data_IF_722994726490
#
_entry.id   IF_722994726490
#
_cell.length_a   1.000
_cell.length_b   1.000
_cell.length_c   1.000
_cell.angle_alpha   90.00
_cell.angle_beta   90.00
_cell.angle_gamma   90.00
#
_symmetry.space_group_name_H-M   'P 1'
#
loop_
_entity.id
_entity.type
_entity.pdbx_description
1 polymer ?
#
# COMPACT_ATOMS: atom_id res chain seq x y z
N UNK A 1 76.28 87.32 139.77
CA UNK A 1 75.21 86.49 139.15
C UNK A 1 75.08 86.98 137.71
N UNK A 2 75.26 85.71 136.85
CA UNK A 2 74.91 85.71 135.29
C UNK A 2 75.33 86.46 134.71
N UNK A 3 76.05 85.69 133.05
CA UNK A 3 75.89 85.07 132.49
C UNK A 3 76.18 85.34 130.70
N UNK A 4 76.92 84.61 130.09
CA UNK A 4 76.73 85.01 128.69
C UNK A 4 78.36 85.10 128.27
N UNK A 5 78.71 83.76 127.21
CA UNK A 5 78.47 83.88 125.85
C UNK A 5 78.29 82.28 125.52
N UNK A 6 77.13 81.33 125.79
CA UNK A 6 77.22 80.06 124.73
C UNK A 6 76.80 80.60 123.49
N UNK A 7 77.42 79.50 122.56
CA UNK A 7 77.70 79.56 120.66
C UNK A 7 76.83 78.61 120.70
N UNK A 8 75.81 78.55 120.21
CA UNK A 8 74.77 77.45 119.54
C UNK A 8 75.90 77.09 118.62
N UNK A 9 75.69 75.93 117.71
CA UNK A 9 75.98 75.10 116.44
C UNK A 9 76.75 73.66 116.67
N UNK A 10 76.84 73.15 115.49
CA UNK A 10 76.94 71.49 115.35
C UNK A 10 78.91 71.43 115.85
N UNK A 11 78.64 70.82 117.11
CA UNK A 11 79.70 70.41 117.97
C UNK A 11 80.56 68.85 117.52
N UNK A 12 79.76 68.34 116.36
CA UNK A 12 80.58 66.69 116.42
C UNK A 12 81.15 67.14 115.29
N UNK A 13 82.73 66.72 115.34
CA UNK A 13 83.55 67.18 114.24
C UNK A 13 83.49 66.35 113.32
N UNK A 14 82.47 64.96 112.63
CA UNK A 14 82.50 64.61 111.66
C UNK A 14 81.06 64.86 110.84
N UNK A 15 80.70 66.25 111.40
CA UNK A 15 79.96 66.79 110.63
C UNK A 15 80.40 67.65 109.61
N UNK A 16 79.69 67.86 108.16
CA UNK A 16 80.21 68.82 107.18
C UNK A 16 79.72 70.30 107.42
N UNK A 17 79.33 70.54 108.62
CA UNK A 17 78.94 72.15 108.84
C UNK A 17 79.23 72.31 110.56
N UNK A 18 80.25 71.00 111.26
CA UNK A 18 81.40 71.27 112.14
C UNK A 18 81.44 72.94 112.63
N UNK A 19 81.12 73.44 113.84
CA UNK A 19 82.01 74.71 114.02
C UNK A 19 82.52 74.66 115.38
N UNK A 20 83.88 74.93 114.88
CA UNK A 20 84.86 74.69 116.75
C UNK A 20 84.48 75.63 117.32
N UNK A 21 83.92 77.04 117.41
CA UNK A 21 83.65 77.91 118.33
C UNK A 21 81.55 77.39 119.21
N UNK A 22 81.42 76.48 118.73
CA UNK A 22 80.05 76.16 119.14
C UNK A 22 80.19 75.58 120.52
N UNK A 23 79.84 76.30 121.77
CA UNK A 23 80.06 75.34 122.97
C UNK A 23 78.46 74.67 123.58
N UNK A 24 77.74 74.90 122.57
CA UNK A 24 76.31 74.14 122.42
C UNK A 24 75.92 73.72 121.93
N UNK A 25 75.54 72.52 121.47
CA UNK A 25 74.87 71.44 119.92
C UNK A 25 73.74 72.12 120.13
N UNK A 26 73.00 72.56 118.50
CA UNK A 26 71.92 73.07 118.07
C UNK A 26 71.28 72.28 117.25
N UNK A 27 71.82 70.80 117.24
CA UNK A 27 70.81 69.85 116.47
C UNK A 27 71.21 69.90 114.98
N UNK A 28 72.49 70.96 114.39
CA UNK A 28 71.91 71.72 112.85
C UNK A 28 73.06 70.77 112.33
N UNK A 29 73.80 69.54 112.70
CA UNK A 29 74.90 69.03 112.30
C UNK A 29 74.71 68.27 110.69
N UNK A 30 75.20 68.36 109.71
CA UNK A 30 74.57 67.37 108.22
C UNK A 30 75.93 66.98 108.48
N UNK A 31 75.22 65.72 107.77
CA UNK A 31 76.98 64.75 107.67
C UNK A 31 76.74 64.10 106.14
N UNK A 32 77.93 63.81 105.27
CA UNK A 32 78.06 63.34 103.88
C UNK A 32 77.22 62.10 103.41
N UNK A 33 76.48 62.21 103.11
CA UNK A 33 75.55 60.70 102.38
C UNK A 33 76.55 59.53 102.26
N UNK A 34 76.19 58.41 102.60
CA UNK A 34 77.51 57.67 102.70
C UNK A 34 78.22 57.47 101.29
N UNK A 35 79.42 57.21 101.28
CA UNK A 35 80.39 57.00 100.12
C UNK A 35 80.56 58.50 99.71
N UNK A 36 80.08 59.51 99.89
CA UNK A 36 80.48 60.53 99.78
C UNK A 36 81.23 61.47 100.67
N UNK A 37 82.19 62.38 100.21
CA UNK A 37 82.50 63.67 100.87
C UNK A 37 81.61 64.53 101.05
N UNK A 38 81.43 65.66 101.87
CA UNK A 38 80.48 66.74 102.15
C UNK A 38 80.93 67.91 100.92
N UNK A 39 81.31 67.46 99.95
CA UNK A 39 81.20 68.21 99.03
C UNK A 39 80.47 67.67 97.49
N UNK A 40 80.01 66.34 98.62
CA UNK A 40 79.00 65.57 97.07
C UNK A 40 80.35 65.02 96.17
N UNK A 41 81.56 65.06 96.54
CA UNK A 41 82.66 63.92 96.05
C UNK A 41 82.56 62.73 96.18
N UNK A 42 82.63 61.65 95.31
CA UNK A 42 82.48 60.14 96.13
C UNK A 42 84.46 60.12 96.39
N UNK A 43 83.86 59.41 97.42
CA UNK A 43 85.13 58.74 98.16
C UNK A 43 85.92 57.74 97.52
N UNK A 44 85.84 56.92 96.63
CA UNK A 44 86.21 55.97 96.04
C UNK A 44 85.38 55.75 94.31
N UNK A 45 86.15 56.41 93.52
CA UNK A 45 85.75 56.46 92.04
C UNK A 45 87.45 56.71 91.44
N UNK A 46 87.35 54.83 91.11
CA UNK A 46 88.92 54.60 90.52
C UNK A 46 88.91 55.69 89.23
N UNK A 47 88.31 55.65 88.36
CA UNK A 47 88.15 55.94 87.06
C UNK A 47 87.67 57.35 86.75
N UNK A 48 87.24 58.13 87.86
CA UNK A 48 86.94 59.70 88.04
C UNK A 48 85.70 60.08 86.97
N UNK A 49 85.02 59.00 86.77
CA UNK A 49 83.96 59.40 86.12
C UNK A 49 82.61 60.16 86.46
N UNK A 50 82.79 59.73 87.96
CA UNK A 50 82.16 60.82 88.59
C UNK A 50 80.47 59.91 89.31
N UNK A 51 80.64 58.91 88.48
CA UNK A 51 80.01 57.61 89.47
C UNK A 51 80.74 56.98 90.74
N UNK A 52 79.73 56.71 91.91
CA UNK A 52 81.02 56.02 93.01
C UNK A 52 81.21 54.14 92.20
N UNK A 53 82.42 53.89 92.37
CA UNK A 53 82.91 52.48 92.14
C UNK A 53 81.53 51.02 92.80
N UNK A 54 80.87 51.65 93.98
CA UNK A 54 80.12 50.73 93.94
C UNK A 54 78.63 51.20 93.45
N UNK A 55 77.95 51.80 92.56
CA UNK A 55 77.12 52.21 91.98
C UNK A 55 77.34 52.34 90.32
N UNK A 56 79.03 52.03 89.73
CA UNK A 56 78.41 51.26 88.69
C UNK A 56 78.29 49.72 88.03
N UNK A 57 77.50 50.03 87.19
CA UNK A 57 76.73 49.17 86.44
C UNK A 57 77.32 48.27 85.28
N UNK A 58 78.41 47.85 85.18
CA UNK A 58 79.07 46.72 84.20
C UNK A 58 78.03 46.37 83.07
N UNK A 59 78.23 46.24 81.64
CA UNK A 59 78.07 46.63 80.54
C UNK A 59 78.13 47.20 79.30
N UNK A 60 77.41 47.19 78.23
CA UNK A 60 77.95 47.63 77.23
C UNK A 60 77.03 49.28 77.45
N UNK A 61 78.26 49.94 77.35
CA UNK A 61 77.65 51.33 76.98
C UNK A 61 77.89 52.37 75.55
N UNK A 62 77.77 51.27 74.83
CA UNK A 62 78.31 51.59 73.16
C UNK A 62 76.51 51.01 72.47
N UNK A 63 75.95 52.34 72.02
CA UNK A 63 74.74 52.22 71.17
C UNK A 63 74.65 51.53 69.83
N UNK A 64 75.91 51.40 69.09
CA UNK A 64 76.13 50.75 68.04
C UNK A 64 76.41 49.58 68.35
N UNK A 65 75.79 48.65 69.45
CA UNK A 65 75.96 46.93 69.24
C UNK A 65 74.80 46.55 70.39
N UNK A 66 74.11 45.13 69.68
CA UNK A 66 72.82 44.86 70.26
C UNK A 66 72.87 44.68 71.15
N UNK A 67 74.01 44.44 72.17
CA UNK A 67 73.93 44.30 73.74
C UNK A 67 74.50 45.84 74.48
N UNK A 68 74.13 46.60 73.73
CA UNK A 68 73.66 48.19 74.66
C UNK A 68 72.64 48.37 76.00
N UNK A 69 73.29 48.30 76.81
CA UNK A 69 72.86 48.86 77.69
C UNK A 69 72.60 50.04 78.89
N UNK A 70 71.15 50.84 78.77
CA UNK A 70 71.14 52.20 78.81
C UNK A 70 70.99 52.57 80.29
N UNK A 71 71.64 51.50 80.78
CA UNK A 71 71.79 51.32 82.44
C UNK A 71 74.00 51.27 82.72
N UNK A 72 74.17 50.78 81.62
CA UNK A 72 75.60 50.53 82.30
C UNK A 72 76.37 51.73 81.98
N UNK A 73 77.12 52.30 82.59
CA UNK A 73 78.00 53.29 83.39
C UNK A 73 79.57 52.73 83.18
N UNK A 74 79.59 51.34 83.07
CA UNK A 74 81.02 51.10 83.15
C UNK A 74 81.54 50.03 81.73
N UNK A 75 81.74 50.31 80.73
CA UNK A 75 82.08 48.85 80.06
C UNK A 75 82.71 47.74 80.86
N UNK A 76 82.04 46.11 80.43
CA UNK A 76 82.43 45.34 80.78
C UNK A 76 83.28 44.11 79.35
N UNK A 77 82.97 44.51 78.18
CA UNK A 77 83.61 44.05 76.91
C UNK A 77 82.30 43.21 76.95
N UNK A 78 81.36 43.48 76.97
CA UNK A 78 79.74 42.83 76.61
C UNK A 78 79.14 43.23 75.34
N UNK A 79 79.71 44.66 74.58
CA UNK A 79 79.69 45.12 73.18
C UNK A 79 80.15 44.03 72.34
N UNK A 80 79.16 42.68 71.21
CA UNK A 80 80.16 42.04 70.77
C UNK A 80 79.53 41.85 69.30
N UNK A 81 78.24 42.28 69.40
CA UNK A 81 77.32 42.36 67.92
C UNK A 81 77.17 43.63 67.33
N UNK A 82 77.62 44.39 66.81
CA UNK A 82 77.65 45.42 65.67
C UNK A 82 76.36 45.50 65.32
N UNK A 83 75.46 46.24 65.08
CA UNK A 83 74.53 46.27 64.48
C UNK A 83 74.70 47.02 62.64
N UNK A 84 74.28 45.98 62.35
CA UNK A 84 74.46 46.14 60.54
C UNK A 84 72.58 45.30 60.33
N UNK A 85 72.36 47.09 59.68
CA UNK A 85 71.13 47.21 59.05
C UNK A 85 71.17 47.22 57.47
N UNK A 86 69.97 46.36 57.56
CA UNK A 86 69.35 45.88 56.04
C UNK A 86 67.87 44.89 55.86
N UNK A 87 67.91 45.04 54.61
CA UNK A 87 66.83 44.43 54.24
C UNK A 87 67.01 42.72 54.54
N UNK A 88 66.12 42.76 55.90
CA UNK A 88 66.03 40.72 55.83
C UNK A 88 64.98 40.15 55.42
N UNK A 89 64.06 40.59 54.08
CA UNK A 89 63.36 39.85 53.46
C UNK A 89 64.16 39.55 52.54
N UNK A 90 63.96 38.44 51.82
CA UNK A 90 64.97 37.81 50.66
C UNK A 90 64.27 37.96 49.39
N UNK A 91 62.68 38.40 49.32
CA UNK A 91 61.63 38.91 48.44
C UNK A 91 61.75 40.11 47.55
N UNK A 92 62.72 40.94 48.26
CA UNK A 92 63.12 42.23 47.99
C UNK A 92 64.61 42.16 47.16
N UNK A 93 64.78 42.62 46.38
CA UNK A 93 66.20 42.95 45.48
C UNK A 93 67.50 43.32 46.53
N UNK A 94 66.89 44.39 46.99
CA UNK A 94 68.18 44.89 48.51
C UNK A 94 68.32 43.94 49.53
N UNK A 95 68.12 42.70 49.35
CA UNK A 95 67.92 41.94 50.66
C UNK A 95 69.61 41.48 50.76
N UNK A 96 70.10 41.84 52.11
CA UNK A 96 71.12 41.58 52.48
C UNK A 96 71.24 40.21 54.04
N UNK A 97 71.87 39.32 53.52
CA UNK A 97 71.98 38.53 54.56
C UNK A 97 72.90 38.61 55.19
N UNK A 98 73.53 40.01 55.17
CA UNK A 98 74.86 40.06 56.53
C UNK A 98 74.19 40.66 57.60
N UNK A 99 73.47 41.63 57.43
CA UNK A 99 72.50 42.35 58.02
C UNK A 99 72.04 41.58 59.53
N UNK A 100 72.15 42.18 60.51
CA UNK A 100 71.72 41.58 61.67
C UNK A 100 70.26 42.47 62.28
N UNK A 101 70.25 43.44 62.35
CA UNK A 101 68.59 43.95 62.14
C UNK A 101 68.29 44.51 61.00
N UNK A 102 66.83 44.02 60.73
CA UNK A 102 65.92 44.45 59.79
C UNK A 102 65.46 46.08 60.03
N UNK A 103 65.82 46.24 58.53
CA UNK A 103 65.29 47.75 58.28
C UNK A 103 64.05 47.57 57.06
N UNK A 104 63.44 47.72 57.25
CA UNK A 104 62.28 47.75 56.08
C UNK A 104 61.87 48.66 55.73
N UNK A 105 62.79 50.06 55.87
CA UNK A 105 62.45 50.95 54.71
C UNK A 105 63.67 50.65 53.50
N UNK A 106 64.42 49.94 53.79
CA UNK A 106 65.68 49.57 52.82
C UNK A 106 65.03 48.53 51.68
N UNK A 107 64.23 47.55 52.06
CA UNK A 107 62.81 46.88 51.38
C UNK A 107 62.56 48.18 50.14
N UNK A 108 62.47 47.73 49.40
CA UNK A 108 62.19 48.96 48.20
C UNK A 108 61.61 48.10 47.36
N UNK A 109 62.48 47.16 46.60
CA UNK A 109 61.97 46.52 45.15
C UNK A 109 61.60 45.06 45.26
N UNK A 110 60.72 45.13 45.33
CA UNK A 110 59.85 43.23 45.21
C UNK A 110 60.14 42.63 44.33
N UNK A 111 60.72 41.55 44.37
CA UNK A 111 61.50 40.22 43.12
C UNK A 111 59.87 40.31 42.46
N UNK A 112 60.35 40.75 41.31
CA UNK A 112 58.83 39.86 39.93
C UNK A 112 59.87 38.79 39.05
N UNK A 113 59.29 38.01 39.27
CA UNK A 113 59.60 37.07 38.26
C UNK A 113 58.94 36.81 36.85
N UNK A 114 59.75 36.43 35.67
CA UNK A 114 59.12 36.39 34.67
C UNK A 114 60.07 36.88 33.27
N UNK A 115 59.07 36.54 32.41
CA UNK A 115 60.62 36.59 30.61
C UNK A 115 61.05 38.00 30.83
N UNK A 116 62.72 38.45 30.89
CA UNK A 116 62.51 39.83 31.05
C UNK A 116 63.35 40.32 29.75
N UNK A 117 63.54 39.18 28.80
CA UNK A 117 63.89 39.39 27.27
C UNK A 117 62.18 39.81 26.27
N UNK A 118 62.93 41.29 26.04
CA UNK A 118 61.69 42.10 24.62
C UNK A 118 61.44 41.25 23.50
N UNK A 119 62.62 40.43 22.97
CA UNK A 119 62.35 39.67 22.03
C UNK A 119 61.29 38.49 22.57
N UNK A 120 61.02 37.90 23.64
CA UNK A 120 60.04 36.83 23.57
C UNK A 120 58.61 37.04 23.83
N UNK A 121 58.21 35.89 23.10
CA UNK A 121 56.68 36.01 23.03
C UNK A 121 56.08 36.42 24.82
N UNK A 122 56.47 35.58 25.50
CA UNK A 122 55.57 35.51 27.09
C UNK A 122 56.68 36.70 28.06
N UNK A 123 57.23 38.04 27.00
CA UNK A 123 57.91 38.83 27.90
C UNK A 123 56.80 39.51 28.90
N UNK A 124 57.42 39.87 29.90
CA UNK A 124 56.90 40.67 31.15
C UNK A 124 57.52 41.84 31.49
N UNK A 125 56.98 43.09 31.32
CA UNK A 125 57.45 44.34 31.55
C UNK A 125 56.92 44.51 32.52
N UNK A 126 56.53 43.60 33.51
CA UNK A 126 56.93 43.67 34.88
C UNK A 126 57.68 43.01 35.98
N UNK A 127 58.41 42.31 35.12
CA UNK A 127 59.45 41.34 35.75
C UNK A 127 60.49 42.15 35.93
N UNK A 128 61.43 41.99 37.03
CA UNK A 128 62.52 42.53 37.51
C UNK A 128 63.59 41.35 37.52
N UNK A 129 63.33 40.30 37.37
CA UNK A 129 64.37 38.80 37.39
C UNK A 129 63.95 37.76 36.89
N UNK A 130 64.93 37.03 35.66
CA UNK A 130 64.49 36.16 35.04
C UNK A 130 64.02 34.68 35.92
N UNK A 131 63.21 34.23 35.23
CA UNK A 131 62.54 32.97 35.67
C UNK A 131 62.86 31.73 34.78
N UNK A 132 63.36 32.49 33.80
CA UNK A 132 64.22 31.25 32.40
C UNK A 132 63.20 30.90 31.87
N UNK A 133 61.68 31.56 31.71
CA UNK A 133 60.51 31.03 31.14
C UNK A 133 60.76 31.22 29.56
N UNK A 134 61.22 32.19 29.28
CA UNK A 134 61.49 33.11 28.04
C UNK A 134 60.99 32.10 27.10
N UNK A 135 60.45 32.58 26.19
CA UNK A 135 59.84 31.66 24.68
C UNK A 135 60.15 32.65 23.22
N UNK A 136 61.35 31.69 22.80
CA UNK A 136 61.89 32.90 21.60
C UNK A 136 61.11 32.12 20.18
N UNK A 137 60.91 33.14 19.41
CA UNK A 137 60.33 32.48 17.94
C UNK A 137 61.80 32.30 17.60
N UNK A 138 61.61 30.88 16.79
CA UNK A 138 62.93 30.75 16.30
C UNK A 138 62.63 29.66 14.85
N UNK A 139 61.70 28.98 14.75
CA UNK A 139 60.87 28.88 13.68
C UNK A 139 60.89 29.80 12.28
N UNK A 140 60.56 29.54 11.34
CA UNK A 140 60.44 30.05 9.90
C UNK A 140 59.13 30.42 10.16
N UNK A 141 58.06 29.73 10.13
CA UNK A 141 56.43 29.97 10.65
C UNK A 141 55.84 30.11 11.88
N UNK A 142 56.73 30.44 12.84
CA UNK A 142 55.97 30.59 14.33
C UNK A 142 55.82 31.80 14.15
N UNK A 143 54.81 32.16 15.20
CA UNK A 143 54.21 33.44 15.31
C UNK A 143 53.98 33.94 16.93
N UNK A 144 53.68 34.75 17.59
CA UNK A 144 53.63 35.22 18.77
C UNK A 144 52.02 35.31 18.75
N UNK A 145 51.05 34.72 19.33
CA UNK A 145 49.65 34.59 19.87
C UNK A 145 49.01 34.54 21.10
N UNK A 146 48.91 35.76 21.93
CA UNK A 146 49.01 35.79 23.14
C UNK A 146 49.96 34.93 24.07
N UNK A 147 50.89 35.53 23.53
CA UNK A 147 52.10 35.39 24.44
C UNK A 147 52.73 33.47 24.42
N UNK A 148 51.97 32.90 23.47
CA UNK A 148 52.55 31.58 23.44
C UNK A 148 53.01 31.73 21.75
N UNK A 149 54.59 30.43 21.47
CA UNK A 149 54.74 30.39 20.19
C UNK A 149 53.04 29.72 19.11
N UNK A 150 53.18 30.37 18.21
CA UNK A 150 51.70 29.71 17.44
C UNK A 150 52.74 28.97 16.21
N UNK A 151 52.84 27.79 15.55
CA UNK A 151 53.56 26.84 14.91
C UNK A 151 52.65 27.01 13.60
N UNK A 152 52.75 27.70 12.83
CA UNK A 152 51.91 27.86 11.50
C UNK A 152 52.72 26.97 10.26
N UNK A 153 53.29 25.74 10.51
CA UNK A 153 54.09 24.76 9.97
C UNK A 153 53.43 23.77 10.25
N UNK A 154 52.30 22.96 9.58
CA UNK A 154 51.93 21.82 10.54
C UNK A 154 52.43 20.51 10.25
N UNK A 155 53.48 20.70 9.04
CA UNK A 155 53.82 19.54 8.42
C UNK A 155 55.32 19.56 9.06
N UNK A 156 55.93 20.59 9.23
CA UNK A 156 57.73 20.69 9.78
C UNK A 156 58.60 20.56 8.35
N UNK A 157 57.67 21.30 7.30
CA UNK A 157 58.31 21.04 5.42
C UNK A 157 58.78 22.56 5.35
N UNK A 158 59.01 23.53 5.79
CA UNK A 158 59.55 24.36 5.95
C UNK A 158 58.67 25.51 5.22
N UNK A 159 57.27 25.20 4.76
CA UNK A 159 56.28 26.17 4.54
C UNK A 159 55.18 26.53 5.65
N UNK A 160 54.49 27.85 5.12
CA UNK A 160 53.89 28.01 6.27
C UNK A 160 52.46 27.91 6.00
N UNK A 161 51.27 27.01 7.03
CA UNK A 161 50.18 27.35 6.05
C UNK A 161 49.46 27.76 5.28
N UNK A 162 49.41 29.43 5.58
CA UNK A 162 49.19 30.48 4.43
C UNK A 162 49.31 30.00 3.45
N UNK A 163 50.88 30.16 3.36
CA UNK A 163 50.97 29.72 2.01
C UNK A 163 51.11 28.75 0.87
N UNK A 164 50.43 27.85 1.51
CA UNK A 164 50.11 26.45 0.88
C UNK A 164 49.22 26.41 -0.24
N UNK A 165 49.11 25.99 -1.26
CA UNK A 165 48.47 26.10 -2.52
C UNK A 165 47.99 24.73 -2.70
N UNK A 166 46.68 24.18 -3.24
CA UNK A 166 45.99 22.82 -3.02
C UNK A 166 46.45 22.16 -4.70
N UNK A 167 47.60 21.36 -4.30
CA UNK A 167 48.45 20.21 -5.64
C UNK A 167 48.75 19.00 -4.77
N UNK A 168 48.66 17.96 -5.50
CA UNK A 168 50.08 16.82 -5.38
C UNK A 168 51.07 17.19 -6.13
N UNK A 169 52.13 15.90 -5.35
CA UNK A 169 53.48 15.71 -6.32
C UNK A 169 53.38 14.54 -6.91
N UNK A 170 52.56 13.69 -6.86
CA UNK A 170 52.47 12.42 -7.27
C UNK A 170 51.90 12.34 -9.03
N UNK A 171 52.85 12.45 -10.01
CA UNK A 171 52.17 12.33 -11.07
C UNK A 171 50.72 11.21 -11.40
N UNK A 172 50.52 10.14 -10.45
CA UNK A 172 49.86 9.31 -11.00
C UNK A 172 48.25 10.02 -10.05
N UNK A 173 48.59 10.67 -8.87
CA UNK A 173 47.65 11.60 -8.66
C UNK A 173 46.48 12.17 -9.76
N UNK A 174 44.91 12.17 -9.32
CA UNK A 174 43.85 12.73 -10.56
C UNK A 174 44.15 14.75 -9.96
N UNK A 175 44.83 14.78 -8.46
CA UNK A 175 45.14 16.35 -8.73
C UNK A 175 46.55 16.57 -8.57
N UNK A 176 47.18 16.17 -9.40
CA UNK A 176 48.64 16.48 -9.75
C UNK A 176 49.03 17.62 -9.88
N UNK A 177 49.88 18.17 -9.40
CA UNK A 177 50.90 19.59 -9.51
C UNK A 177 51.84 19.54 -10.37
N UNK A 178 52.72 19.51 -11.32
CA UNK A 178 53.77 20.09 -11.56
C UNK A 178 54.83 21.21 -11.33
N UNK A 179 54.07 21.75 -10.46
CA UNK A 179 54.45 23.35 -9.77
C UNK A 179 54.44 23.42 -8.23
N UNK A 180 53.78 22.18 -7.57
CA UNK A 180 53.74 21.92 -6.31
C UNK A 180 54.13 22.51 -4.96
N UNK A 181 54.26 23.38 -4.29
CA UNK A 181 54.86 23.73 -2.94
C UNK A 181 54.37 23.14 -2.02
N UNK A 182 53.87 22.37 -1.81
CA UNK A 182 53.16 21.68 -0.63
C UNK A 182 52.45 20.33 -0.27
N UNK A 183 52.67 19.62 -1.03
CA UNK A 183 52.57 18.26 -0.82
C UNK A 183 53.37 16.90 -1.31
N UNK A 184 55.02 17.09 -0.47
CA UNK A 184 55.92 16.63 -1.05
C UNK A 184 55.80 15.32 -0.46
N UNK A 185 54.86 14.89 0.02
CA UNK A 185 54.85 13.47 0.50
C UNK A 185 54.27 12.61 0.57
N UNK A 186 52.81 13.17 -0.45
CA UNK A 186 51.80 12.75 -1.12
C UNK A 186 50.56 12.52 -0.51
N UNK A 187 50.21 13.22 0.93
CA UNK A 187 49.54 12.45 2.07
C UNK A 187 48.01 13.12 1.40
N UNK A 188 47.95 14.11 0.50
CA UNK A 188 46.99 14.66 0.19
C UNK A 188 46.73 14.59 -1.14
N UNK A 189 47.03 13.82 -2.15
CA UNK A 189 47.08 13.00 -3.31
C UNK A 189 45.77 12.28 -3.97
N UNK A 190 44.68 12.63 -4.62
CA UNK A 190 43.68 11.64 -4.67
C UNK A 190 43.88 10.92 -5.64
N UNK A 191 43.85 9.52 -5.62
CA UNK A 191 43.85 8.23 -6.42
C UNK A 191 42.94 7.83 -7.03
N UNK A 192 42.33 8.12 -8.52
CA UNK A 192 41.19 7.51 -9.15
C UNK A 192 41.06 5.62 -8.57
N UNK A 193 41.97 5.07 -8.63
CA UNK A 193 41.83 3.76 -7.27
C UNK A 193 41.36 4.29 -6.41
N UNK A 194 41.06 4.99 -5.70
CA UNK A 194 40.40 4.89 -3.89
C UNK A 194 39.03 5.08 -4.24
N UNK A 195 38.41 5.15 -5.32
CA UNK A 195 37.43 5.10 -5.62
C UNK A 195 36.81 3.69 -6.17
N UNK A 196 37.19 3.31 -7.31
CA UNK A 196 36.96 1.81 -7.99
C UNK A 196 37.49 1.46 -9.34
N UNK A 197 37.93 0.51 -9.61
CA UNK A 197 38.88 0.06 -10.90
C UNK A 197 38.37 1.00 -12.35
N UNK A 198 36.74 1.46 -11.97
CA UNK A 198 36.38 2.19 -13.23
C UNK A 198 36.33 3.70 -13.26
N UNK A 199 37.09 3.94 -12.16
CA UNK A 199 37.30 5.46 -12.38
C UNK A 199 38.24 6.18 -12.86
N UNK A 200 38.40 7.11 -13.51
CA UNK A 200 39.57 8.43 -13.78
C UNK A 200 40.18 8.93 -13.04
N UNK A 201 40.70 9.99 -13.85
CA UNK A 201 40.98 11.26 -13.36
C UNK A 201 40.80 11.99 -14.74
N UNK A 202 40.23 13.28 -14.43
CA UNK A 202 39.97 14.20 -14.96
C UNK A 202 40.95 14.77 -16.18
N UNK A 203 41.89 14.67 -15.94
CA UNK A 203 43.15 15.17 -16.76
C UNK A 203 44.18 15.87 -16.55
N UNK A 204 43.66 16.77 -15.63
CA UNK A 204 44.09 18.25 -15.56
C UNK A 204 45.44 18.07 -14.33
N UNK A 205 46.55 19.19 -14.70
CA UNK A 205 47.97 18.90 -14.32
C UNK A 205 48.56 20.00 -13.15
N UNK A 206 47.19 20.67 -12.72
CA UNK A 206 47.42 22.43 -12.57
C UNK A 206 47.05 22.41 -11.04
N UNK A 207 46.45 20.95 -10.12
CA UNK A 207 46.09 19.98 -9.26
C UNK A 207 44.67 20.80 -9.12
N UNK A 208 43.51 20.64 -10.18
CA UNK A 208 42.42 21.58 -10.47
C UNK A 208 41.43 20.06 -10.76
N UNK A 209 42.86 18.78 -11.16
CA UNK A 209 41.80 17.44 -11.51
C UNK A 209 41.49 16.82 -10.05
N UNK A 210 40.03 15.91 -10.58
CA UNK A 210 39.04 15.28 -10.42
C UNK A 210 39.57 13.91 -10.58
N UNK A 211 38.70 13.06 -9.79
CA UNK A 211 38.62 11.91 -9.78
C UNK A 211 37.30 12.10 -10.84
N UNK A 212 36.71 11.17 -11.91
CA UNK A 212 35.86 10.64 -12.75
C UNK A 212 35.24 9.40 -12.16
N UNK A 213 34.13 9.32 -12.08
CA UNK A 213 33.41 8.17 -11.76
C UNK A 213 32.82 7.69 -13.23
N UNK A 214 33.38 6.30 -13.35
CA UNK A 214 32.68 5.71 -14.71
C UNK A 214 31.65 4.38 -14.14
N UNK A 215 31.55 4.27 -13.05
CA UNK A 215 30.29 3.40 -12.82
C UNK A 215 29.46 3.76 -11.92
N UNK A 216 28.41 4.19 -12.67
CA UNK A 216 27.08 5.42 -11.61
C UNK A 216 26.54 4.50 -10.88
N UNK A 217 26.18 3.64 -11.18
CA UNK A 217 25.12 2.22 -10.39
C UNK A 217 26.09 1.34 -8.89
N UNK A 218 27.48 1.52 -9.39
CA UNK A 218 28.59 0.84 -8.34
C UNK A 218 28.53 -0.49 -8.19
N UNK A 219 28.24 -1.29 -9.51
CA UNK A 219 27.71 -2.64 -9.63
C UNK A 219 29.13 -3.36 -9.92
N UNK A 220 30.07 -2.61 -9.97
CA UNK A 220 31.35 -3.40 -10.36
C UNK A 220 31.96 -3.12 -11.70
N UNK A 221 30.70 -2.90 -12.81
CA UNK A 221 30.65 -2.75 -14.66
C UNK A 221 30.92 -1.31 -14.84
N UNK A 222 31.67 -0.60 -15.14
CA UNK A 222 32.20 0.03 -15.59
C UNK A 222 31.24 0.59 -16.60
N UNK A 223 30.67 1.52 -17.07
CA UNK A 223 29.38 2.47 -18.10
C UNK A 223 29.63 2.61 -19.51
N UNK A 224 31.38 1.70 -19.91
CA UNK A 224 31.04 1.51 -20.96
C UNK A 224 31.20 -0.14 -21.29
N UNK A 225 31.51 -0.79 -20.64
CA UNK A 225 31.23 -2.26 -20.72
C UNK A 225 30.03 -2.45 -20.46
N UNK A 226 28.62 -1.99 -19.73
CA UNK A 226 27.59 -2.33 -19.65
C UNK A 226 26.80 -2.67 -20.96
N UNK A 227 26.19 -3.89 -20.19
CA UNK A 227 25.19 -4.30 -21.66
C UNK A 227 23.85 -4.05 -20.81
N UNK A 228 22.54 -3.42 -21.97
CA UNK A 228 21.77 -3.22 -21.82
C UNK A 228 20.61 -4.27 -21.65
N UNK A 229 19.84 -4.73 -20.81
CA UNK A 229 18.92 -5.74 -21.04
C UNK A 229 18.25 -6.17 -19.90
N UNK A 230 17.09 -7.29 -19.81
CA UNK A 230 16.80 -7.70 -18.88
C UNK A 230 18.02 -8.37 -17.87
N UNK A 231 18.19 -8.24 -16.90
CA UNK A 231 18.87 -8.80 -15.46
C UNK A 231 17.83 -9.70 -15.23
N UNK A 232 16.84 -9.80 -14.64
CA UNK A 232 16.31 -10.14 -13.53
C UNK A 232 15.91 -11.56 -14.17
N UNK A 233 16.15 -12.83 -13.63
CA UNK A 233 16.11 -14.23 -13.50
C UNK A 233 15.22 -14.72 -14.33
N UNK A 234 14.21 -14.79 -13.04
CA UNK A 234 12.75 -14.76 -13.61
C UNK A 234 11.62 -14.31 -14.84
N UNK A 235 12.48 -13.17 -15.84
CA UNK A 235 11.97 -12.98 -17.21
C UNK A 235 12.21 -13.57 -18.02
N UNK A 236 11.09 -13.30 -18.70
CA UNK A 236 11.02 -14.42 -20.09
C UNK A 236 12.20 -14.14 -20.84
N UNK A 237 12.69 -12.87 -20.97
CA UNK A 237 13.35 -12.02 -22.14
C UNK A 237 15.25 -11.96 -21.12
N UNK A 238 15.17 -12.52 -20.15
CA UNK A 238 16.47 -11.89 -19.31
C UNK A 238 17.50 -12.66 -20.31
N UNK A 239 18.67 -11.48 -20.29
CA UNK A 239 19.67 -11.76 -21.09
C UNK A 239 21.04 -12.08 -19.91
N UNK A 240 21.51 -13.11 -20.22
CA UNK A 240 22.73 -13.24 -18.94
C UNK A 240 24.42 -12.79 -18.91
N UNK A 241 24.00 -11.99 -20.44
CA UNK A 241 25.30 -10.91 -20.81
C UNK A 241 24.78 -9.28 -20.12
N UNK A 242 23.23 -9.27 -20.08
CA UNK A 242 22.80 -8.06 -19.22
C UNK A 242 23.73 -7.63 -17.83
N UNK A 243 24.36 -6.31 -18.27
CA UNK A 243 24.90 -6.31 -16.76
C UNK A 243 23.72 -4.71 -16.48
N UNK A 244 22.98 -3.93 -17.10
CA UNK A 244 21.78 -2.73 -16.40
C UNK A 244 20.72 -3.30 -17.09
N UNK A 245 19.80 -3.13 -16.21
CA UNK A 245 17.92 -3.26 -16.18
C UNK A 245 17.89 -2.07 -17.39
N UNK A 246 17.63 -2.65 -18.67
CA UNK A 246 16.90 -1.52 -19.74
C UNK A 246 15.32 -1.34 -19.58
N UNK A 247 14.94 -2.19 -18.59
CA UNK A 247 13.31 -2.29 -18.33
C UNK A 247 12.53 -3.13 -19.29
N UNK A 248 13.12 -3.46 -20.05
CA UNK A 248 12.71 -4.50 -21.15
C UNK A 248 12.17 -5.74 -20.30
N UNK A 249 12.32 -5.85 -19.72
CA UNK A 249 11.97 -7.28 -18.69
C UNK A 249 10.70 -7.57 -18.98
N UNK A 250 10.04 -8.57 -19.30
CA UNK A 250 8.94 -9.28 -19.90
C UNK A 250 8.96 -10.47 -18.82
N UNK A 251 7.44 -10.33 -18.06
CA UNK A 251 7.69 -11.64 -17.08
C UNK A 251 6.22 -12.58 -17.97
N UNK A 252 5.95 -13.71 -17.51
CA UNK A 252 5.03 -14.74 -17.82
C UNK A 252 3.51 -14.49 -17.12
N UNK A 253 2.66 -14.42 -18.21
CA UNK A 253 1.00 -14.41 -17.35
C UNK A 253 1.19 -15.25 -15.88
N UNK A 254 0.28 -14.56 -14.83
CA UNK A 254 0.14 -15.72 -13.38
C UNK A 254 -0.51 -16.75 -14.37
N UNK A 255 -0.09 -17.96 -14.12
CA UNK A 255 -0.33 -19.59 -14.38
C UNK A 255 0.20 -20.07 -15.67
N UNK A 256 1.20 -18.95 -16.30
CA UNK A 256 1.56 -18.99 -17.74
C UNK A 256 3.29 -19.24 -17.63
N UNK A 257 3.96 -19.96 -18.28
CA UNK A 257 5.23 -19.75 -18.72
C UNK A 257 5.55 -19.05 -19.78
N UNK A 258 6.78 -18.92 -20.31
CA UNK A 258 7.32 -17.64 -21.04
C UNK A 258 6.67 -18.03 -22.13
N UNK A 259 6.39 -19.00 -22.85
CA UNK A 259 5.69 -19.81 -24.19
C UNK A 259 4.69 -19.04 -23.99
N UNK A 260 4.00 -19.10 -23.22
CA UNK A 260 2.22 -18.81 -23.08
C UNK A 260 1.87 -19.85 -22.80
N UNK A 261 2.39 -21.24 -22.49
CA UNK A 261 1.67 -22.05 -22.09
C UNK A 261 1.16 -22.57 -20.49
N UNK A 262 0.50 -22.74 -20.06
CA UNK A 262 -0.20 -23.16 -18.97
C UNK A 262 0.74 -23.97 -17.99
N UNK A 263 0.73 -23.61 -16.78
CA UNK A 263 1.43 -24.09 -15.93
C UNK A 263 1.22 -25.76 -14.88
N UNK A 264 0.13 -25.26 -14.99
CA UNK A 264 -0.92 -26.10 -14.46
C UNK A 264 -2.47 -26.53 -15.46
N UNK A 265 -2.14 -27.30 -16.50
CA UNK A 265 -3.33 -28.06 -17.57
C UNK A 265 -3.27 -29.50 -17.50
N UNK A 266 -4.15 -29.91 -16.42
CA UNK A 266 -4.39 -31.35 -16.45
C UNK A 266 -4.83 -32.95 -17.64
N UNK A 267 -5.98 -31.99 -18.40
CA UNK A 267 -6.10 -32.56 -19.43
C UNK A 267 -5.51 -31.93 -20.47
N UNK A 268 -4.49 -31.07 -21.13
CA UNK A 268 -3.76 -30.57 -21.89
C UNK A 268 -4.45 -29.80 -22.92
N UNK A 269 -5.73 -29.56 -22.66
CA UNK A 269 -6.96 -28.74 -23.85
C UNK A 269 -6.09 -27.29 -24.27
N UNK A 270 -5.23 -26.88 -23.24
CA UNK A 270 -4.48 -25.32 -23.22
C UNK A 270 -5.55 -24.30 -22.21
N UNK A 271 -6.74 -24.68 -21.88
CA UNK A 271 -6.84 -23.93 -20.83
C UNK A 271 -6.20 -24.33 -19.56
N UNK A 272 -5.81 -23.08 -18.66
CA UNK A 272 -5.61 -23.65 -17.68
C UNK A 272 -6.56 -24.06 -15.90
N UNK A 273 -6.35 -24.89 -15.43
CA UNK A 273 -6.96 -25.54 -14.48
C UNK A 273 -8.09 -24.73 -13.56
N UNK A 274 -7.57 -23.88 -13.22
CA UNK A 274 -7.52 -22.19 -12.54
C UNK A 274 -8.73 -21.63 -13.35
N UNK A 275 -8.76 -21.60 -14.70
CA UNK A 275 -9.54 -20.81 -15.92
C UNK A 275 -11.06 -21.70 -16.01
N UNK A 276 -10.94 -23.20 -15.78
CA UNK A 276 -11.49 -24.06 -16.61
C UNK A 276 -13.18 -23.47 -15.86
N UNK A 277 -13.49 -23.46 -16.35
CA UNK A 277 -15.46 -23.47 -16.74
C UNK A 277 -15.86 -24.50 -16.68
N UNK A 278 -16.67 -25.38 -15.64
CA UNK A 278 -17.46 -26.37 -15.53
C UNK A 278 -18.88 -26.16 -15.92
N UNK A 279 -18.85 -27.11 -16.92
CA UNK A 279 -20.63 -26.92 -17.77
C UNK A 279 -20.68 -28.22 -18.58
N UNK A 280 -21.52 -28.38 -19.68
CA UNK A 280 -21.59 -28.72 -20.58
C UNK A 280 -21.31 -28.42 -21.79
N UNK A 281 -19.89 -28.97 -22.49
CA UNK A 281 -19.28 -28.66 -23.69
C UNK A 281 -20.07 -29.08 -24.93
N UNK A 282 -20.81 -29.63 -24.60
CA UNK A 282 -21.63 -30.20 -25.67
C UNK A 282 -22.52 -29.51 -26.13
N UNK A 283 -22.44 -29.28 -27.40
CA UNK A 283 -23.68 -28.34 -28.23
C UNK A 283 -25.24 -29.00 -28.62
N UNK A 284 -25.08 -30.18 -28.79
CA UNK A 284 -26.12 -31.45 -28.75
C UNK A 284 -27.00 -31.62 -27.82
N UNK A 285 -26.55 -30.69 -26.35
CA UNK A 285 -27.82 -30.55 -25.37
C UNK A 285 -28.01 -29.57 -24.78
N UNK A 286 -29.28 -29.50 -24.22
CA UNK A 286 -29.90 -28.34 -23.88
C UNK A 286 -29.37 -27.25 -22.64
N UNK A 287 -28.36 -28.21 -21.95
CA UNK A 287 -27.97 -27.65 -20.76
C UNK A 287 -26.45 -26.96 -21.52
N UNK A 288 -25.73 -26.68 -22.95
CA UNK A 288 -24.66 -26.23 -23.43
C UNK A 288 -24.38 -25.26 -22.67
N UNK A 289 -23.17 -25.08 -22.28
CA UNK A 289 -22.55 -23.63 -21.73
C UNK A 289 -21.66 -23.01 -23.04
N UNK A 290 -21.54 -21.97 -23.61
CA UNK A 290 -20.52 -21.63 -24.64
C UNK A 290 -19.21 -21.20 -23.81
N UNK A 291 -19.38 -20.95 -22.63
CA UNK A 291 -18.60 -20.69 -21.72
C UNK A 291 -17.76 -21.74 -21.39
N UNK A 292 -18.63 -22.93 -20.74
CA UNK A 292 -17.90 -23.92 -20.52
C UNK A 292 -17.04 -24.75 -21.14
N UNK A 293 -15.31 -25.09 -20.44
CA UNK A 293 -14.41 -25.57 -21.14
C UNK A 293 -13.82 -26.53 -20.38
N UNK A 294 -14.43 -27.71 -19.62
CA UNK A 294 -14.63 -29.03 -19.23
C UNK A 294 -16.02 -29.45 -18.57
N UNK A 295 -16.01 -30.78 -19.31
CA UNK A 295 -17.57 -31.35 -19.03
C UNK A 295 -17.43 -32.06 -17.43
N UNK A 296 -18.41 -31.07 -16.50
CA UNK A 296 -18.64 -31.91 -15.36
C UNK A 296 -20.04 -32.60 -15.22
N UNK A 297 -20.16 -33.36 -16.29
CA UNK A 297 -21.80 -34.20 -16.34
C UNK A 297 -22.91 -33.62 -16.33
N UNK A 298 -23.13 -31.90 -16.61
CA UNK A 298 -24.15 -31.00 -16.86
C UNK A 298 -24.89 -31.36 -17.53
N UNK A 299 -24.58 -32.23 -18.98
CA UNK A 299 -25.00 -32.48 -20.44
C UNK A 299 -26.26 -33.36 -19.80
N UNK A 300 -27.32 -33.94 -19.85
CA UNK A 300 -28.39 -34.83 -19.35
C UNK A 300 -29.65 -34.49 -20.49
N UNK A 301 -29.79 -33.53 -20.96
CA UNK A 301 -31.04 -33.62 -21.83
C UNK A 301 -30.49 -33.23 -23.11
N UNK A 302 -30.37 -34.38 -23.65
CA UNK A 302 -30.08 -34.15 -25.50
C UNK A 302 -30.93 -33.80 -26.42
N UNK A 303 -30.76 -32.66 -27.10
CA UNK A 303 -32.19 -32.49 -27.65
C UNK A 303 -32.42 -33.10 -28.72
N UNK A 304 -34.02 -33.02 -28.35
CA UNK A 304 -34.61 -33.88 -29.81
C UNK A 304 -35.41 -32.83 -30.39
N UNK A 305 -34.81 -32.57 -31.79
CA UNK A 305 -36.15 -31.79 -32.75
C UNK A 305 -36.88 -32.83 -33.22
N UNK A 306 -38.04 -31.66 -33.22
CA UNK A 306 -39.38 -32.27 -33.77
C UNK A 306 -40.37 -31.07 -33.74
N UNK A 307 -41.68 -31.66 -34.43
CA UNK A 307 -43.04 -30.19 -34.37
C UNK A 307 -43.54 -30.77 -33.61
N UNK A 308 -43.73 -29.60 -32.37
CA UNK A 308 -43.98 -29.51 -31.01
C UNK A 308 -45.57 -29.44 -31.00
N UNK A 309 -46.28 -28.81 -32.47
CA UNK A 309 -47.98 -28.35 -32.85
C UNK A 309 -48.50 -29.56 -33.30
N UNK A 310 -49.75 -29.68 -32.21
CA UNK A 310 -50.19 -30.75 -32.15
C UNK A 310 -51.40 -30.42 -33.78
N UNK A 311 -51.14 -29.53 -34.02
CA UNK A 311 -51.89 -29.09 -35.35
C UNK A 311 -51.57 -29.84 -36.45
N UNK A 312 -50.35 -30.38 -36.36
CA UNK A 312 -49.57 -31.05 -38.14
C UNK A 312 -49.85 -32.52 -37.70
N UNK A 313 -49.70 -33.04 -39.04
CA UNK A 313 -49.51 -34.58 -38.67
C UNK A 313 -48.32 -34.98 -38.26
N UNK A 314 -47.22 -34.48 -38.57
CA UNK A 314 -45.94 -34.38 -37.92
C UNK A 314 -45.35 -34.46 -36.79
N UNK A 315 -46.39 -33.89 -35.73
CA UNK A 315 -46.58 -33.28 -34.43
C UNK A 315 -45.82 -34.76 -33.79
N UNK A 316 -44.22 -34.46 -32.98
CA UNK A 316 -43.84 -35.52 -32.41
C UNK A 316 -43.48 -35.30 -30.96
N UNK A 317 -44.34 -35.98 -29.83
CA UNK A 317 -44.21 -36.06 -28.99
C UNK A 317 -43.24 -36.05 -28.19
N UNK A 318 -42.19 -36.96 -28.37
CA UNK A 318 -41.00 -36.93 -28.12
C UNK A 318 -40.10 -35.81 -28.13
N UNK A 319 -40.28 -34.87 -29.05
CA UNK A 319 -39.58 -33.93 -29.19
C UNK A 319 -39.44 -32.84 -27.79
N UNK A 320 -38.10 -32.29 -27.00
CA UNK A 320 -38.00 -31.45 -26.53
C UNK A 320 -37.81 -29.77 -26.94
N UNK A 321 -37.50 -29.42 -28.21
CA UNK A 321 -37.26 -28.27 -29.17
C UNK A 321 -37.99 -28.36 -30.11
N UNK A 322 -39.07 -27.79 -30.67
CA UNK A 322 -39.50 -26.88 -31.82
C UNK A 322 -38.99 -26.78 -32.65
N UNK A 323 -38.98 -27.74 -33.74
CA UNK A 323 -38.45 -27.55 -35.00
C UNK A 323 -39.87 -27.17 -36.08
N UNK A 324 -40.21 -25.40 -35.92
CA UNK A 324 -41.14 -25.35 -37.17
C UNK A 324 -41.43 -25.79 -38.94
N UNK A 325 -39.63 -26.42 -39.43
CA UNK A 325 -39.53 -26.74 -40.38
C UNK A 325 -39.92 -27.76 -40.97
N UNK A 326 -40.56 -29.11 -39.52
CA UNK A 326 -40.71 -29.83 -39.62
C UNK A 326 -42.36 -30.01 -39.10
N UNK A 327 -43.21 -28.74 -38.97
CA UNK A 327 -44.60 -29.02 -39.17
C UNK A 327 -44.99 -28.50 -40.54
N UNK A 328 -44.89 -29.72 -41.39
CA UNK A 328 -45.20 -29.43 -42.93
C UNK A 328 -46.91 -29.30 -42.97
N UNK A 329 -47.27 -30.61 -42.33
CA UNK A 329 -48.69 -30.57 -43.08
C UNK A 329 -50.00 -30.56 -41.82
N UNK A 330 -50.46 -29.79 -42.09
CA UNK A 330 -51.52 -29.51 -41.07
C UNK A 330 -52.59 -30.34 -41.08
N UNK A 331 -53.46 -30.42 -39.79
CA UNK A 331 -54.51 -31.50 -39.43
C UNK A 331 -55.48 -30.56 -40.26
N UNK A 332 -56.24 -31.51 -41.43
CA UNK A 332 -57.59 -31.08 -41.53
C UNK A 332 -58.68 -32.11 -41.80
N UNK A 333 -59.71 -31.89 -41.01
CA UNK A 333 -60.81 -32.81 -40.41
C UNK A 333 -61.79 -32.92 -41.37
N UNK A 334 -62.18 -34.05 -41.71
CA UNK A 334 -63.35 -34.51 -42.30
C UNK A 334 -63.66 -35.91 -43.53
N UNK A 335 -64.38 -36.00 -44.10
CA UNK A 335 -65.01 -37.43 -44.39
C UNK A 335 -64.15 -37.85 -45.37
N UNK A 336 -62.99 -38.74 -44.70
CA UNK A 336 -61.92 -39.20 -45.56
C UNK A 336 -62.35 -41.07 -46.63
N UNK A 337 -63.26 -41.06 -46.33
CA UNK A 337 -63.51 -42.40 -47.00
C UNK A 337 -64.29 -42.25 -48.38
N UNK A 338 -63.81 -41.85 -49.92
CA UNK A 338 -64.14 -41.90 -51.08
C UNK A 338 -65.04 -42.42 -51.71
N UNK A 339 -65.88 -43.12 -50.69
CA UNK A 339 -66.95 -43.98 -51.33
C UNK A 339 -68.49 -42.92 -50.67
N UNK A 340 -68.41 -42.27 -49.48
CA UNK A 340 -69.31 -41.56 -48.50
C UNK A 340 -69.53 -40.30 -49.78
N UNK A 341 -71.14 -40.03 -49.29
CA UNK A 341 -71.57 -39.06 -49.95
C UNK A 341 -70.83 -37.26 -49.71
N UNK A 342 -70.71 -37.47 -48.54
CA UNK A 342 -69.85 -36.30 -47.93
C UNK A 342 -68.46 -36.13 -48.00
N UNK A 343 -67.75 -36.95 -48.94
CA UNK A 343 -66.09 -36.79 -49.20
C UNK A 343 -65.43 -35.92 -49.11
N UNK A 344 -64.60 -35.67 -48.26
CA UNK A 344 -63.98 -34.41 -48.36
C UNK A 344 -62.30 -34.52 -48.96
N UNK A 345 -62.21 -33.72 -50.19
CA UNK A 345 -61.04 -34.90 -50.21
C UNK A 345 -59.87 -33.39 -50.16
N UNK A 346 -60.07 -32.79 -48.87
CA UNK A 346 -58.83 -31.48 -48.41
C UNK A 346 -58.78 -31.99 -47.36
N UNK A 347 -59.60 -33.20 -47.06
CA UNK A 347 -59.28 -33.83 -45.48
C UNK A 347 -58.28 -34.83 -45.60
N UNK A 348 -57.37 -34.94 -44.48
CA UNK A 348 -56.51 -35.90 -44.56
C UNK A 348 -56.69 -36.59 -43.47
N UNK A 349 -57.66 -36.13 -41.79
CA UNK A 349 -58.02 -36.78 -40.66
C UNK A 349 -59.39 -36.75 -41.08
N UNK A 350 -60.02 -38.68 -40.54
CA UNK A 350 -61.33 -38.64 -40.13
C UNK A 350 -61.93 -37.95 -39.23
N UNK A 351 -62.95 -36.75 -39.28
CA UNK A 351 -63.79 -36.46 -37.77
C UNK A 351 -65.07 -37.50 -37.98
N UNK A 352 -65.32 -38.87 -38.06
CA UNK A 352 -66.01 -39.79 -38.24
C UNK A 352 -67.54 -39.18 -38.75
N UNK A 353 -67.18 -38.00 -39.86
CA UNK A 353 -68.40 -37.29 -40.50
C UNK A 353 -69.08 -38.74 -41.74
N UNK A 354 -68.80 -39.62 -42.47
CA UNK A 354 -69.01 -39.94 -43.59
C UNK A 354 -70.56 -40.50 -43.43
N UNK A 355 -71.05 -40.41 -44.69
CA UNK A 355 -72.55 -40.81 -44.79
C UNK A 355 -72.38 -41.52 -45.99
N UNK A 356 -72.87 -42.83 -46.06
CA UNK A 356 -72.76 -43.92 -46.73
C UNK A 356 -73.97 -44.10 -47.00
N UNK A 357 -74.62 -44.54 -48.60
CA UNK A 357 -75.67 -45.02 -49.09
C UNK A 357 -76.14 -46.34 -48.71
N UNK A 358 -77.13 -46.68 -48.04
CA UNK A 358 -77.59 -48.32 -47.32
C UNK A 358 -78.74 -48.57 -48.04
N UNK A 359 -79.62 -47.98 -48.49
CA UNK A 359 -80.65 -48.63 -49.44
C UNK A 359 -80.56 -48.77 -50.77
N UNK A 360 -81.29 -49.81 -51.38
CA UNK A 360 -81.72 -50.00 -52.71
C UNK A 360 -81.56 -49.01 -53.46
N UNK A 361 -82.58 -48.62 -53.24
CA UNK A 361 -83.39 -47.10 -54.22
C UNK A 361 -82.48 -45.90 -53.77
N UNK A 362 -81.25 -45.69 -52.49
CA UNK A 362 -80.87 -44.79 -52.51
C UNK A 362 -79.83 -43.89 -53.57
N UNK A 363 -80.01 -42.78 -53.76
CA UNK A 363 -78.57 -42.33 -54.40
C UNK A 363 -77.89 -40.62 -53.85
N UNK A 364 -77.04 -40.50 -54.44
CA UNK A 364 -76.07 -39.27 -53.22
C UNK A 364 -76.20 -38.37 -54.49
N UNK A 365 -77.09 -37.04 -54.48
CA UNK A 365 -77.02 -36.33 -54.58
C UNK A 365 -76.93 -34.95 -53.84
N UNK A 366 -75.62 -33.95 -54.83
CA UNK A 366 -75.37 -32.83 -53.77
C UNK A 366 -74.60 -33.04 -52.47
N UNK A 367 -73.81 -34.06 -52.35
CA UNK A 367 -73.03 -34.53 -50.85
C UNK A 367 -74.69 -35.06 -49.79
N UNK A 368 -75.59 -35.49 -50.46
CA UNK A 368 -76.49 -35.45 -49.22
C UNK A 368 -77.68 -37.26 -49.52
N UNK A 369 -77.67 -37.85 -49.02
CA UNK A 369 -78.65 -39.28 -49.48
C UNK A 369 -80.02 -38.90 -49.63
N UNK A 370 -80.71 -39.43 -51.31
CA UNK A 370 -82.06 -39.15 -51.27
C UNK A 370 -82.41 -40.87 -51.54
N UNK A 371 -83.61 -40.80 -50.98
CA UNK A 371 -84.45 -42.15 -50.88
C UNK A 371 -85.26 -42.46 -52.08
N UNK A 372 -85.15 -42.81 -53.35
CA UNK A 372 -86.36 -42.69 -54.38
C UNK A 372 -86.95 -43.94 -54.48
N UNK A 373 -87.79 -44.40 -53.45
CA UNK A 373 -88.53 -45.29 -53.28
C UNK A 373 -89.78 -44.74 -52.23
N UNK A 374 -90.58 -43.97 -52.76
CA UNK A 374 -91.85 -42.99 -52.23
C UNK A 374 -92.77 -44.03 -51.09
N UNK A 375 -93.08 -44.62 -52.27
CA UNK A 375 -93.95 -45.92 -51.27
C UNK A 375 -93.55 -46.97 -50.56
N UNK A 376 -92.17 -47.50 -50.59
CA UNK A 376 -91.58 -48.02 -49.67
C UNK A 376 -92.14 -49.76 -50.06
N UNK A 377 -92.49 -49.95 -51.05
CA UNK A 377 -93.35 -51.30 -51.85
C UNK A 377 -92.01 -52.07 -52.08
N UNK A 378 -90.73 -51.56 -52.92
CA UNK A 378 -89.37 -52.16 -53.06
C UNK A 378 -89.02 -52.24 -54.57
N UNK A 379 -89.75 -51.27 -55.31
CA UNK A 379 -89.49 -50.93 -56.54
C UNK A 379 -89.40 -49.20 -56.90
N UNK A 380 -88.42 -49.04 -57.37
CA UNK A 380 -88.03 -47.47 -57.33
C UNK A 380 -89.27 -46.72 -58.12
N UNK A 381 -89.48 -45.81 -57.79
CA UNK A 381 -90.35 -45.18 -58.35
C UNK A 381 -90.63 -44.74 -60.10
N UNK A 382 -89.57 -44.99 -60.45
CA UNK A 382 -89.25 -44.80 -62.40
C UNK A 382 -89.53 -46.03 -62.87
N UNK A 383 -90.01 -47.55 -62.05
CA UNK A 383 -90.02 -48.48 -62.58
C UNK A 383 -91.61 -49.39 -62.55
N UNK A 384 -92.63 -48.22 -62.08
CA UNK A 384 -93.74 -48.80 -62.60
C UNK A 384 -94.85 -49.15 -63.63
N UNK A 385 -96.18 -49.65 -63.50
CA UNK A 385 -97.18 -49.36 -64.72
C UNK A 385 -98.50 -49.59 -64.62
N UNK A 386 -99.19 -48.97 -65.12
CA UNK A 386 -101.08 -48.70 -64.73
C UNK A 386 -101.74 -49.92 -65.79
N UNK A 387 -102.81 -50.61 -64.99
CA UNK A 387 -103.61 -51.18 -65.50
C UNK A 387 -105.12 -51.94 -64.84
N UNK A 388 -105.87 -52.28 -64.87
CA UNK A 388 -107.08 -52.67 -64.11
C UNK A 388 -106.30 -54.11 -63.24
N UNK A 389 -106.53 -54.67 -62.41
CA UNK A 389 -106.19 -55.14 -60.79
C UNK A 389 -107.38 -56.21 -60.70
N UNK A 390 -109.00 -55.93 -60.83
CA UNK A 390 -110.01 -56.47 -60.09
C UNK A 390 -110.47 -57.50 -61.29
N UNK A 391 -110.36 -58.67 -60.86
CA UNK A 391 -111.17 -60.10 -61.72
C UNK A 391 -112.15 -59.93 -61.91
N UNK A 392 -113.08 -59.12 -61.12
CA UNK A 392 -114.46 -59.36 -61.44
C UNK A 392 -114.80 -58.07 -62.70
N UNK A 393 -114.02 -57.69 -63.00
CA UNK A 393 -113.70 -56.45 -64.50
C UNK A 393 -114.11 -56.99 -65.52
N UNK A 394 -115.03 -56.66 -66.39
CA UNK A 394 -114.68 -57.34 -67.62
C UNK A 394 -113.72 -56.81 -68.63
N UNK A 395 -112.45 -55.78 -68.17
CA UNK A 395 -111.52 -55.33 -68.73
C UNK A 395 -109.47 -56.16 -68.01
N UNK A 396 -110.34 -56.89 -66.79
CA UNK A 396 -109.09 -57.24 -65.69
C UNK A 396 -108.10 -57.97 -66.69
N UNK A 397 -107.00 -57.03 -66.04
CA UNK A 397 -105.40 -57.66 -66.10
C UNK A 397 -104.92 -58.09 -65.17
N UNK A 398 -103.82 -59.12 -65.43
CA UNK A 398 -103.24 -59.52 -64.04
C UNK A 398 -101.77 -59.21 -64.30
N UNK A 399 -101.05 -58.60 -64.82
CA UNK A 399 -99.85 -57.98 -64.92
C UNK A 399 -99.67 -56.63 -64.56
N UNK A 400 -100.44 -55.54 -64.48
CA UNK A 400 -100.59 -54.50 -63.70
C UNK A 400 -100.03 -54.41 -61.87
N UNK A 401 -98.86 -53.25 -62.30
CA UNK A 401 -98.16 -52.67 -60.65
C UNK A 401 -99.11 -51.25 -59.71
N UNK A 402 -99.79 -50.63 -60.51
CA UNK A 402 -100.46 -49.58 -59.72
C UNK A 402 -101.97 -48.94 -60.01
N UNK A 403 -103.13 -50.39 -59.88
CA UNK A 403 -104.34 -50.11 -59.92
C UNK A 403 -104.58 -50.76 -58.95
N UNK A 404 -104.76 -50.44 -57.67
CA UNK A 404 -105.43 -51.16 -56.00
C UNK A 404 -106.76 -50.49 -55.99
N UNK A 405 -107.19 -49.36 -56.40
CA UNK A 405 -108.40 -48.56 -56.67
C UNK A 405 -109.77 -49.24 -57.42
N UNK A 406 -109.33 -49.99 -58.10
CA UNK A 406 -110.30 -50.40 -59.06
C UNK A 406 -110.98 -49.40 -59.83
N UNK A 407 -110.45 -47.94 -60.08
CA UNK A 407 -111.53 -47.09 -60.92
C UNK A 407 -110.90 -47.22 -62.62
N UNK A 408 -109.95 -48.20 -63.09
CA UNK A 408 -109.95 -48.31 -64.17
C UNK A 408 -111.08 -49.53 -64.61
N UNK A 409 -111.75 -50.22 -63.64
CA UNK A 409 -112.36 -51.29 -63.81
C UNK A 409 -113.65 -51.05 -64.59
N UNK A 410 -114.05 -51.87 -65.14
CA UNK A 410 -115.52 -51.79 -66.15
C UNK A 410 -116.18 -53.46 -66.35
N UNK A 411 -117.46 -52.93 -65.61
CA UNK A 411 -118.47 -54.71 -64.96
C UNK A 411 -119.40 -54.82 -65.82
N UNK A 412 -119.85 -55.93 -66.34
CA UNK A 412 -121.03 -56.30 -66.87
C UNK A 412 -122.88 -55.58 -66.33
N UNK A 413 -122.63 -55.56 -65.36
CA UNK A 413 -123.47 -54.68 -64.40
C UNK A 413 -124.33 -53.84 -65.02
N UNK A 414 -123.28 -52.88 -65.57
CA UNK A 414 -123.08 -51.54 -65.76
C UNK A 414 -123.83 -51.30 -67.09
N UNK A 415 -124.44 -51.94 -67.85
CA UNK A 415 -125.44 -52.36 -69.03
C UNK A 415 -126.81 -52.90 -68.52
N UNK A 416 -126.75 -53.77 -68.63
CA UNK A 416 -128.80 -54.33 -67.95
C UNK A 416 -128.19 -55.77 -67.25
N UNK A 417 -129.53 -56.51 -66.62
CA UNK A 417 -129.29 -57.57 -66.33
C UNK A 417 -129.59 -58.97 -67.26
N UNK A 418 -129.49 -58.83 -68.30
CA UNK A 418 -129.03 -59.80 -69.46
C UNK A 418 -127.72 -59.52 -70.39
N UNK A 419 -126.94 -58.45 -69.96
CA UNK A 419 -126.04 -58.12 -70.28
C UNK A 419 -124.41 -58.88 -69.44
N UNK A 420 -123.81 -59.52 -70.01
CA UNK A 420 -122.07 -60.56 -70.15
C UNK A 420 -120.92 -59.97 -69.98
N UNK A 421 -119.82 -59.88 -69.76
CA UNK A 421 -118.71 -59.88 -69.91
C UNK A 421 -118.33 -61.00 -71.21
N UNK A 422 -117.52 -60.15 -72.14
CA UNK A 422 -117.01 -61.28 -73.44
C UNK A 422 -116.57 -62.53 -72.87
N UNK A 423 -115.56 -62.60 -71.89
CA UNK A 423 -115.01 -63.48 -71.00
C UNK A 423 -113.39 -63.53 -71.11
N UNK A 424 -112.37 -62.51 -71.91
CA UNK A 424 -110.74 -62.07 -71.76
C UNK A 424 -110.29 -61.90 -70.54
N UNK A 425 -109.30 -62.03 -70.14
CA UNK A 425 -108.60 -61.60 -69.06
C UNK A 425 -107.27 -60.81 -69.08
N UNK A 426 -107.22 -60.33 -70.15
CA UNK A 426 -105.45 -59.83 -70.25
C UNK A 426 -106.14 -58.01 -71.14
N UNK A 427 -106.87 -57.63 -70.04
CA UNK A 427 -107.57 -56.01 -69.91
C UNK A 427 -108.28 -55.73 -71.44
N UNK A 428 -108.72 -56.59 -72.25
CA UNK A 428 -109.46 -56.69 -73.46
C UNK A 428 -110.97 -56.94 -73.52
N UNK A 429 -111.53 -57.54 -72.60
CA UNK A 429 -112.44 -57.85 -72.47
C UNK A 429 -113.74 -56.68 -72.38
N UNK A 430 -114.57 -57.12 -73.46
CA UNK A 430 -116.13 -55.81 -73.30
C UNK A 430 -117.29 -56.21 -73.18
N UNK A 431 -118.70 -55.34 -72.52
CA UNK A 431 -119.61 -56.24 -71.99
C UNK A 431 -120.39 -56.57 -73.69
N UNK A 432 -121.08 -57.11 -73.63
CA UNK A 432 -122.19 -57.88 -74.65
C UNK A 432 -123.42 -58.02 -74.22
N UNK A 433 -124.57 -57.11 -75.03
CA UNK A 433 -125.85 -56.97 -75.15
C UNK A 433 -126.98 -58.17 -75.21
N UNK A 434 -127.20 -58.62 -74.61
CA UNK A 434 -128.42 -59.87 -74.96
C UNK A 434 -129.81 -59.76 -75.05
N UNK A 435 -130.41 -58.19 -74.70
CA UNK A 435 -131.52 -58.12 -74.89
C UNK A 435 -131.72 -57.16 -76.61
N UNK A 436 -132.08 -58.28 -77.09
CA UNK A 436 -131.92 -56.57 -78.62
C UNK A 436 -132.43 -56.25 -78.65
N UNK A 437 -134.48 -56.81 -78.72
CA UNK A 437 -135.52 -55.51 -79.13
C UNK A 437 -135.37 -54.67 -77.90
N UNK A 438 -135.37 -54.96 -77.01
CA UNK A 438 -135.28 -54.25 -75.28
C UNK A 438 -136.86 -54.55 -74.85
N UNK A 439 -136.73 -55.51 -75.26
CA UNK A 439 -138.29 -55.78 -74.32
C UNK A 439 -138.88 -55.89 -72.90
N UNK A 440 -137.28 -56.58 -72.59
CA UNK A 440 -137.31 -56.78 -71.16
C UNK A 440 -137.41 -58.64 -71.00
N UNK A 441 -137.58 -59.03 -72.20
CA UNK A 441 -136.88 -60.89 -71.98
C UNK A 441 -135.81 -61.08 -73.13
N UNK A 442 -134.57 -61.79 -71.89
CA UNK A 442 -133.17 -61.73 -72.91
C UNK A 442 -133.56 -62.83 -73.92
N UNK A 443 -132.69 -62.74 -75.35
CA UNK A 443 -133.22 -63.40 -76.35
C UNK A 443 -133.27 -65.04 -76.26
N UNK A 444 -132.58 -66.04 -75.40
CA UNK A 444 -132.71 -67.24 -75.22
C UNK A 444 -134.41 -67.40 -74.90
N UNK A 445 -135.45 -66.65 -74.69
CA UNK A 445 -136.62 -66.97 -74.01
C UNK A 445 -138.13 -67.02 -74.92
N UNK A 446 -137.78 -66.38 -75.94
CA UNK A 446 -139.29 -66.14 -77.02
C UNK A 446 -139.75 -67.68 -77.66
N UNK A 447 -140.80 -67.57 -77.91
CA UNK A 447 -141.19 -68.70 -78.54
C UNK A 447 -142.32 -68.31 -79.88
N UNK A 448 -142.16 -68.97 -81.05
CA UNK A 448 -142.92 -68.46 -82.09
C UNK A 448 -144.29 -69.73 -82.62
N UNK A 449 -145.44 -69.17 -82.59
CA UNK A 449 -146.70 -70.23 -83.48
C UNK A 449 -147.78 -69.37 -83.34
N UNK A 450 -148.75 -69.17 -84.32
CA UNK A 450 -149.56 -69.47 -85.29
C UNK A 450 -151.38 -68.05 -85.03
N UNK A 451 -151.70 -68.00 -86.06
CA UNK A 451 -152.55 -67.54 -86.50
C UNK A 451 -153.15 -67.65 -87.88
N UNK A 452 -154.12 -68.51 -88.46
CA UNK A 452 -154.60 -68.64 -90.07
C UNK A 452 -155.49 -67.88 -90.26
N UNK A 453 -156.23 -67.21 -91.62
CA UNK A 453 -156.98 -66.24 -91.66
C UNK A 453 -158.67 -66.73 -91.92
N UNK A 454 -159.31 -65.52 -92.03
CA UNK A 454 -160.92 -65.76 -92.59
C UNK A 454 -160.81 -65.43 -94.02
N UNK A 455 -161.27 -66.37 -94.68
CA UNK A 455 -161.35 -67.08 -95.68
C UNK A 455 -160.11 -67.97 -96.68
#
# INVERSE_FOLDING_TARGET
>A
MCNQDEVEGCITISACNYNDLATEDDGSCVYAEAQYNCDGECLFDFDNDGVCDLYEVLGCTDSDYLEYDELATEENGSCQTLIVLGCLDDSYLEYNFSANVNDSSLCVTPIVLGCIDSLACNYNSEANTSDDSCEIIDGICETCEDGLIVDNDLDDDGVCNFDEIIGCTDPQACNYDATPTTDTDNSLCNYSTDLDECATCSGEIDGTGTIVDNDIDNDGVCNQDEVEGCITISACNYNDLATEDDGSCVYAEAQYNCDGECLFDFDSDGVCDLYEVLGCTDSDYLEYDELATEENGSCQTLIVLGCMDDSYLEYDFGANVNDLSLCITPVVFGCIDSLACNYNSEANTSDDSCEITDGICDSCEDGIIVNNDLDNDGVCDFDEIIGCTDPQACNYDATPTTDTDNSLCNYSTDLDECATCSGEIDGTGTIVDNDIDNDGVCNSDEIVGVQIPRL
#
